data_IF_883409794811
#
_entry.id   IF_883409794811
#
_cell.length_a   1.000
_cell.length_b   1.000
_cell.length_c   1.000
_cell.angle_alpha   90.00
_cell.angle_beta   90.00
_cell.angle_gamma   90.00
#
_symmetry.space_group_name_H-M   'P 1'
#
loop_
_entity.id
_entity.type
_entity.pdbx_description
1 polymer ?
#
# COMPACT_ATOMS: atom_id res chain seq x y z
N UNK A 1 12.20 -1.15 -3.37
CA UNK A 1 11.37 -0.06 -4.01
C UNK A 1 12.06 1.06 -4.26
N UNK A 2 12.43 1.46 -2.74
CA UNK A 2 12.95 3.20 -2.50
C UNK A 2 14.54 3.16 -3.00
N UNK A 3 15.13 1.96 -3.21
CA UNK A 3 16.50 2.16 -4.28
C UNK A 3 16.06 2.47 -5.93
N UNK A 4 14.93 2.78 -6.38
CA UNK A 4 14.81 3.36 -7.55
C UNK A 4 15.30 4.42 -8.14
N UNK A 5 15.50 5.38 -7.22
CA UNK A 5 16.23 6.64 -8.02
C UNK A 5 17.96 6.17 -8.15
N UNK A 6 18.33 4.88 -7.40
CA UNK A 6 19.45 4.53 -7.97
C UNK A 6 19.28 3.39 -9.15
N UNK A 7 18.70 2.47 -8.79
CA UNK A 7 18.66 1.30 -9.74
C UNK A 7 17.99 1.35 -11.09
N UNK A 8 17.52 2.80 -11.00
CA UNK A 8 16.49 3.29 -12.56
C UNK A 8 15.08 2.43 -13.10
N UNK A 9 15.12 1.29 -12.40
CA UNK A 9 13.67 0.11 -12.94
C UNK A 9 13.86 -0.53 -12.07
N UNK A 10 12.25 -1.25 -11.74
CA UNK A 10 12.39 -2.34 -10.97
C UNK A 10 13.00 -3.72 -12.26
N UNK A 11 13.64 -4.67 -11.14
CA UNK A 11 14.10 -5.71 -11.88
C UNK A 11 13.90 -6.14 -10.78
N UNK A 12 13.94 -7.72 -11.48
CA UNK A 12 14.12 -8.82 -10.71
C UNK A 12 15.42 -9.00 -9.91
N UNK A 13 15.66 -9.68 -8.83
CA UNK A 13 16.80 -9.74 -8.02
C UNK A 13 17.33 -11.47 -7.66
N UNK A 14 18.41 -11.33 -7.35
CA UNK A 14 19.39 -12.78 -7.37
C UNK A 14 18.97 -13.77 -8.52
N UNK A 15 19.15 -13.04 -9.33
CA UNK A 15 19.38 -13.82 -10.80
C UNK A 15 20.46 -14.21 -11.21
N UNK A 16 21.89 -14.49 -10.41
CA UNK A 16 23.22 -14.58 -10.86
C UNK A 16 22.74 -15.39 -9.53
N UNK A 17 23.85 -16.52 -9.53
CA UNK A 17 24.37 -17.34 -8.15
C UNK A 17 24.87 -16.41 -6.95
N UNK A 18 26.17 -15.49 -7.37
CA UNK A 18 26.52 -14.44 -6.48
C UNK A 18 25.84 -13.32 -5.77
N UNK A 19 24.94 -12.90 -6.33
CA UNK A 19 23.50 -12.10 -6.34
C UNK A 19 22.86 -12.79 -5.23
N UNK A 20 22.31 -14.48 -5.23
CA UNK A 20 21.61 -15.07 -4.70
C UNK A 20 22.71 -15.27 -3.31
N UNK A 21 24.09 -15.95 -3.57
CA UNK A 21 24.94 -15.75 -2.28
C UNK A 21 24.59 -14.80 -1.47
N UNK A 22 24.68 -13.82 -1.90
CA UNK A 22 25.00 -12.23 -0.49
C UNK A 22 23.35 -11.76 -0.31
N UNK A 23 22.26 -12.48 -1.19
CA UNK A 23 21.12 -11.87 -0.62
C UNK A 23 21.01 -13.01 0.41
N UNK A 24 21.01 -14.31 0.22
CA UNK A 24 21.00 -15.54 1.63
C UNK A 24 21.55 -15.22 2.78
N UNK A 25 22.40 -14.51 2.30
CA UNK A 25 23.51 -14.44 3.45
C UNK A 25 23.13 -13.05 4.11
N UNK A 26 22.73 -11.75 3.55
CA UNK A 26 22.15 -10.71 4.39
C UNK A 26 20.38 -11.30 4.96
N UNK A 27 20.06 -11.85 4.46
CA UNK A 27 18.52 -12.47 5.16
C UNK A 27 18.75 -13.31 6.54
N UNK A 28 19.58 -13.87 6.42
CA UNK A 28 20.85 -14.72 7.65
C UNK A 28 20.77 -13.92 8.66
N UNK A 29 21.55 -12.50 8.30
CA UNK A 29 22.27 -11.69 9.03
C UNK A 29 21.20 -10.64 9.95
N UNK A 30 20.07 -10.37 8.68
CA UNK A 30 18.70 -9.77 9.60
C UNK A 30 17.86 -10.41 10.59
N UNK A 31 17.99 -12.01 10.06
CA UNK A 31 17.53 -12.56 11.32
C UNK A 31 18.01 -12.89 12.78
N UNK A 32 19.71 -12.77 12.53
CA UNK A 32 20.50 -12.65 13.61
C UNK A 32 20.93 -11.32 14.06
N UNK A 33 20.10 -10.37 13.80
CA UNK A 33 20.57 -9.10 14.12
C UNK A 33 18.98 -9.24 14.86
N UNK A 34 18.27 -10.18 14.63
CA UNK A 34 16.90 -9.97 15.98
C UNK A 34 15.33 -9.54 14.63
N UNK A 35 15.43 -9.30 13.33
CA UNK A 35 14.66 -9.58 12.70
C UNK A 35 13.44 -10.75 12.77
N UNK A 36 11.95 -10.43 13.10
CA UNK A 36 11.16 -11.15 13.95
C UNK A 36 10.31 -11.52 12.26
N UNK A 37 10.39 -11.20 10.95
CA UNK A 37 10.05 -11.18 9.99
C UNK A 37 10.98 -10.98 8.86
N UNK A 38 10.69 -11.57 7.44
CA UNK A 38 11.37 -11.34 6.22
C UNK A 38 10.23 -10.38 5.50
N UNK A 39 10.13 -9.77 4.44
CA UNK A 39 10.18 -9.36 3.80
C UNK A 39 10.68 -9.32 2.11
N UNK A 40 10.45 -10.21 1.55
CA UNK A 40 11.55 -10.17 -0.16
C UNK A 40 10.73 -10.39 -1.36
N UNK A 41 11.03 -9.16 -1.88
CA UNK A 41 10.22 -8.59 -2.67
C UNK A 41 11.15 -8.59 -4.32
N UNK A 42 10.49 -9.04 -5.12
CA UNK A 42 11.03 -9.06 -6.63
C UNK A 42 12.18 -10.31 -6.74
N UNK A 43 12.23 -10.93 -6.38
CA UNK A 43 13.57 -12.35 -6.18
C UNK A 43 12.93 -13.63 -6.84
N UNK A 44 14.05 -14.13 -7.73
CA UNK A 44 14.24 -15.33 -8.22
C UNK A 44 13.60 -16.26 -7.13
N UNK A 45 12.69 -17.34 -7.60
CA UNK A 45 11.45 -18.02 -6.89
C UNK A 45 12.61 -18.99 -5.95
N UNK A 46 13.57 -19.62 -6.72
CA UNK A 46 14.33 -20.47 -6.00
C UNK A 46 15.48 -19.92 -5.06
N UNK A 47 15.63 -18.76 -4.80
CA UNK A 47 16.13 -17.92 -3.58
C UNK A 47 15.47 -18.10 -2.71
N UNK A 48 13.99 -17.27 -2.86
CA UNK A 48 13.10 -17.09 -2.15
C UNK A 48 13.18 -17.85 -0.92
N UNK A 49 12.72 -19.58 -1.99
CA UNK A 49 12.46 -20.73 -1.15
C UNK A 49 13.98 -20.84 -0.26
N UNK A 50 14.84 -21.23 -0.87
CA UNK A 50 16.10 -21.23 -0.22
C UNK A 50 15.81 -20.43 1.12
N UNK A 51 15.99 -18.85 0.98
CA UNK A 51 16.07 -18.43 2.21
C UNK A 51 14.70 -18.71 3.17
N UNK A 52 13.48 -19.16 2.63
CA UNK A 52 12.40 -18.91 3.87
C UNK A 52 12.85 -20.82 4.08
N UNK A 53 13.44 -21.36 3.50
CA UNK A 53 14.20 -22.81 4.43
C UNK A 53 15.37 -22.71 5.53
N UNK A 54 15.99 -21.41 5.53
CA UNK A 54 17.51 -21.17 6.10
C UNK A 54 17.10 -20.23 7.38
N UNK A 55 15.63 -19.30 7.29
CA UNK A 55 15.49 -18.19 8.30
C UNK A 55 14.69 -19.25 8.81
N UNK A 56 14.41 -19.12 10.31
CA UNK A 56 14.01 -19.75 11.29
C UNK A 56 12.56 -18.27 11.43
N UNK A 57 12.32 -17.34 10.99
CA UNK A 57 11.04 -16.22 11.29
C UNK A 57 10.07 -16.51 9.67
N UNK A 58 9.11 -15.92 9.72
CA UNK A 58 8.62 -16.09 8.50
C UNK A 58 9.00 -15.26 7.64
N UNK A 59 8.93 -15.72 6.68
CA UNK A 59 8.96 -15.09 5.32
C UNK A 59 8.29 -14.73 4.42
N UNK A 60 7.96 -13.60 4.19
CA UNK A 60 6.56 -13.13 3.34
C UNK A 60 7.07 -12.85 2.00
N UNK A 61 6.69 -12.98 0.49
CA UNK A 61 6.88 -13.17 -0.63
C UNK A 61 5.82 -11.98 -1.38
N UNK A 62 6.38 -10.95 -1.99
CA UNK A 62 6.12 -10.25 -3.36
C UNK A 62 6.72 -10.34 -4.66
N UNK A 63 6.45 -11.04 -5.22
CA UNK A 63 6.65 -11.54 -6.76
C UNK A 63 8.06 -12.35 -6.78
N UNK A 64 8.14 -13.32 -5.38
CA UNK A 64 8.94 -13.87 -5.31
C UNK A 64 8.96 -15.82 -5.16
N UNK A 65 7.51 -16.02 -6.02
CA UNK A 65 7.17 -17.46 -5.98
C UNK A 65 6.65 -18.00 -4.76
N UNK A 66 5.88 -19.00 -4.80
CA UNK A 66 4.88 -19.73 -3.56
C UNK A 66 6.23 -20.03 -2.79
N UNK A 67 7.17 -19.98 -2.76
CA UNK A 67 7.84 -20.92 -1.42
C UNK A 67 8.10 -20.32 -0.49
N UNK A 68 7.85 -18.81 0.00
CA UNK A 68 7.27 -18.62 0.58
C UNK A 68 6.30 -18.31 1.91
N UNK A 69 6.43 -18.10 3.19
CA UNK A 69 5.47 -18.74 3.98
C UNK A 69 4.01 -18.04 3.89
N UNK A 70 4.41 -16.53 3.05
CA UNK A 70 3.24 -16.21 3.21
C UNK A 70 2.97 -14.92 1.89
N UNK A 71 2.54 -14.32 1.77
CA UNK A 71 2.16 -13.49 0.41
C UNK A 71 1.48 -11.93 0.49
N UNK A 72 2.46 -11.33 0.55
CA UNK A 72 1.52 -10.08 0.14
C UNK A 72 1.49 -9.75 -1.53
N UNK A 73 0.74 -8.47 -1.80
CA UNK A 73 0.34 -7.96 -2.51
C UNK A 73 -0.28 -6.82 -2.74
N UNK A 74 0.27 -5.80 -3.66
CA UNK A 74 -0.72 -4.26 -3.06
C UNK A 74 -2.25 -4.23 -3.70
N UNK A 75 -3.00 -3.11 -2.66
CA UNK A 75 -4.64 -3.71 -2.68
C UNK A 75 -4.77 -3.08 -3.67
N UNK A 76 -4.49 -1.71 -4.55
CA UNK A 76 -4.81 -1.42 -5.64
C UNK A 76 -4.57 -2.53 -6.86
N UNK A 77 -3.76 -2.78 -6.71
CA UNK A 77 -3.42 -4.13 -7.58
C UNK A 77 -4.42 -5.31 -7.71
N UNK A 78 -4.88 -5.61 -6.53
CA UNK A 78 -5.60 -6.98 -6.28
C UNK A 78 -6.78 -6.24 -6.23
N UNK A 79 -7.31 -4.69 -6.30
CA UNK A 79 -8.52 -4.21 -6.55
C UNK A 79 -8.84 -4.17 -8.24
N UNK A 80 -7.97 -4.08 -9.23
CA UNK A 80 -7.66 -3.42 -9.95
C UNK A 80 -8.11 -1.94 -10.28
N UNK A 81 -7.79 -1.45 -9.34
CA UNK A 81 -7.53 0.37 -9.70
C UNK A 81 -6.47 1.26 -10.18
N UNK A 82 -5.51 0.41 -10.47
CA UNK A 82 -4.22 1.05 -10.99
C UNK A 82 -4.28 0.54 -12.38
N UNK A 83 -4.58 1.75 -13.53
CA UNK A 83 -4.77 1.93 -14.79
C UNK A 83 -3.22 1.85 -15.22
N UNK A 84 -3.26 0.72 -16.86
CA UNK A 84 -1.93 0.76 -16.93
C UNK A 84 -1.16 -0.41 -16.59
N UNK A 85 0.12 -0.46 -17.20
CA UNK A 85 0.88 -1.75 -17.13
C UNK A 85 0.97 -2.17 -15.60
N UNK A 86 0.98 -2.98 -14.85
CA UNK A 86 1.09 -3.85 -13.56
C UNK A 86 2.17 -4.57 -13.53
N UNK A 87 2.70 -4.65 -12.22
CA UNK A 87 3.88 -5.59 -12.39
C UNK A 87 3.98 -7.11 -12.77
N UNK A 88 4.76 -7.38 -13.10
CA UNK A 88 4.24 -9.01 -13.98
C UNK A 88 3.72 -9.82 -12.85
N UNK A 89 4.28 -9.79 -11.76
CA UNK A 89 3.83 -10.91 -10.09
C UNK A 89 2.43 -10.25 -10.15
N UNK A 90 1.68 -9.12 -10.14
CA UNK A 90 0.65 -8.26 -9.77
C UNK A 90 -0.50 -9.42 -10.40
N UNK A 91 -1.55 -9.95 -9.59
CA UNK A 91 -2.59 -10.95 -10.25
C UNK A 91 -3.69 -9.66 -9.94
N UNK A 92 -4.82 -9.04 -10.66
CA UNK A 92 -6.00 -8.52 -10.27
C UNK A 92 -7.14 -9.58 -10.05
N UNK A 93 -8.13 -9.26 -9.12
CA UNK A 93 -9.00 -10.16 -8.80
C UNK A 93 -10.61 -9.01 -8.96
N UNK A 94 -10.00 -8.05 -9.30
CA UNK A 94 -11.07 -6.88 -9.19
C UNK A 94 -11.24 -5.83 -10.40
N UNK A 95 -12.11 -4.91 -10.47
CA UNK A 95 -12.47 -4.11 -11.95
C UNK A 95 -12.72 -2.84 -11.04
N UNK A 96 -11.96 -2.60 -10.07
CA UNK A 96 -12.80 -1.16 -9.10
C UNK A 96 -12.68 0.11 -9.68
N UNK A 97 -11.10 0.15 -11.05
CA UNK A 97 -10.91 1.65 -11.18
C UNK A 97 -11.94 2.30 -11.95
N UNK A 98 -12.73 2.41 -12.66
CA UNK A 98 -13.58 3.00 -13.58
C UNK A 98 -15.27 3.91 -12.02
N UNK A 99 -15.31 2.56 -11.65
CA UNK A 99 -16.12 2.83 -10.15
C UNK A 99 -15.92 3.58 -9.26
N UNK A 100 -14.77 3.37 -8.96
CA UNK A 100 -13.90 4.31 -8.00
C UNK A 100 -13.56 5.85 -8.81
N UNK A 101 -13.28 6.15 -9.80
CA UNK A 101 -13.24 7.27 -10.93
C UNK A 101 -14.20 8.10 -10.90
N UNK A 102 -15.27 7.36 -10.95
CA UNK A 102 -16.60 7.83 -10.95
C UNK A 102 -17.39 8.19 -9.52
N UNK A 103 -17.49 7.41 -8.43
CA UNK A 103 -17.32 8.04 -7.35
C UNK A 103 -16.77 9.52 -6.71
N UNK A 104 -15.65 9.28 -6.98
CA UNK A 104 -14.62 10.65 -7.08
C UNK A 104 -15.02 11.70 -7.26
N UNK A 105 -15.10 11.89 -9.08
CA UNK A 105 -16.05 12.82 -10.04
C UNK A 105 -17.51 13.33 -9.24
N UNK A 106 -18.06 12.47 -9.04
CA UNK A 106 -19.27 12.64 -8.28
C UNK A 106 -19.03 13.41 -7.13
N UNK A 107 -18.51 13.39 -6.05
CA UNK A 107 -18.30 13.79 -4.91
C UNK A 107 -17.62 15.61 -5.44
N UNK A 108 -16.75 15.33 -5.97
CA UNK A 108 -16.04 16.42 -6.63
C UNK A 108 -17.54 17.46 -6.85
N UNK A 109 -18.15 17.05 -7.98
CA UNK A 109 -19.24 18.01 -8.50
C UNK A 109 -20.27 18.24 -7.69
N UNK A 110 -20.67 17.38 -6.71
CA UNK A 110 -21.18 17.54 -5.44
C UNK A 110 -20.44 18.72 -4.82
N UNK A 111 -19.70 18.96 -4.39
CA UNK A 111 -18.90 20.10 -3.49
C UNK A 111 -18.55 21.23 -4.03
N UNK A 112 -18.18 21.28 -5.33
CA UNK A 112 -18.08 21.99 -6.37
C UNK A 112 -19.56 22.80 -6.32
N UNK A 113 -20.53 22.35 -6.59
CA UNK A 113 -22.20 22.82 -6.56
C UNK A 113 -22.85 23.09 -5.35
N UNK A 114 -21.95 22.67 -4.25
CA UNK A 114 -22.71 23.12 -2.59
C UNK A 114 -23.88 22.21 -2.55
N UNK A 115 -23.70 20.99 -3.87
CA UNK A 115 -24.69 19.48 -2.91
C UNK A 115 -24.06 19.25 -1.82
N UNK A 116 -23.23 19.11 -1.95
CA UNK A 116 -22.55 18.33 -0.38
C UNK A 116 -21.61 19.33 -0.05
N UNK A 117 -21.92 19.64 1.44
CA UNK A 117 -22.52 18.54 2.35
C UNK A 117 -24.16 19.25 1.96
N UNK A 118 -25.60 18.51 2.31
CA UNK A 118 -26.28 19.13 2.38
C UNK A 118 -26.63 18.96 3.88
N UNK A 119 -27.71 19.68 4.45
CA UNK A 119 -28.55 19.41 5.78
C UNK A 119 -28.74 17.87 6.46
N UNK A 120 -28.86 16.91 5.60
CA UNK A 120 -28.91 15.37 6.38
C UNK A 120 -27.07 15.31 7.06
N UNK A 121 -26.18 15.96 6.15
CA UNK A 121 -24.42 15.31 6.00
C UNK A 121 -24.18 16.60 6.87
N UNK A 122 -25.33 17.32 7.67
CA UNK A 122 -24.37 18.59 8.40
C UNK A 122 -25.40 18.44 9.68
N UNK A 123 -24.45 18.58 10.94
CA UNK A 123 -24.52 19.01 12.12
C UNK A 123 -24.90 20.18 12.31
N UNK A 124 -25.65 20.50 13.39
CA UNK A 124 -26.73 21.96 13.64
C UNK A 124 -26.12 21.97 15.36
N UNK A 125 -26.02 23.39 15.52
CA UNK A 125 -25.94 23.53 16.54
C UNK A 125 -27.17 23.30 17.16
N UNK A 126 -27.35 23.29 18.73
CA UNK A 126 -28.86 22.73 20.08
C UNK A 126 -29.21 24.44 19.46
N UNK A 127 -31.02 24.04 19.63
CA UNK A 127 -31.40 25.33 19.22
C UNK A 127 -30.87 26.68 20.79
N UNK A 128 -30.81 28.04 19.88
CA UNK A 128 -29.99 29.00 20.83
C UNK A 128 -29.00 29.12 20.97
N UNK A 129 -27.85 28.42 20.75
CA UNK A 129 -26.66 27.81 21.38
C UNK A 129 -25.72 29.19 19.54
N UNK A 130 -26.82 29.42 18.79
CA UNK A 130 -25.92 30.17 17.92
C UNK A 130 -25.71 31.55 18.27
N UNK A 131 -26.59 31.96 18.88
CA UNK A 131 -26.81 33.48 19.21
C UNK A 131 -25.78 33.73 20.63
N UNK A 132 -25.92 32.98 21.53
CA UNK A 132 -24.73 32.73 22.63
C UNK A 132 -23.42 32.71 21.79
N UNK A 133 -23.15 32.31 21.19
CA UNK A 133 -21.54 32.31 20.35
C UNK A 133 -21.48 33.26 19.69
N UNK A 134 -22.54 33.83 19.03
CA UNK A 134 -22.28 35.11 18.66
C UNK A 134 -21.86 36.09 19.85
N UNK A 135 -22.98 36.45 20.64
CA UNK A 135 -22.46 37.10 21.38
C UNK A 135 -20.46 37.05 21.96
N UNK A 136 -20.65 35.79 22.70
CA UNK A 136 -19.15 35.18 23.22
C UNK A 136 -18.09 36.00 22.04
N UNK A 137 -18.34 36.07 20.68
CA UNK A 137 -16.75 35.93 19.74
C UNK A 137 -17.40 37.49 19.50
N UNK A 138 -18.36 38.76 20.31
CA UNK A 138 -18.42 40.35 20.03
C UNK A 138 -17.62 40.50 21.35
N UNK A 139 -17.78 40.13 22.72
CA UNK A 139 -17.13 40.06 23.93
C UNK A 139 -15.93 40.53 23.47
N UNK A 140 -15.69 39.46 22.94
CA UNK A 140 -13.78 39.21 22.58
C UNK A 140 -12.76 40.06 21.65
N UNK A 141 -13.90 41.25 21.27
CA UNK A 141 -13.22 41.92 20.57
C UNK A 141 -13.22 43.51 21.17
#
# INVERSE_FOLDING_TARGET
PQSIGKIGRFKAEATTAEMAAELVSLAEQMVDSGAGSLLIEGTAAEVAEIITKRCEVPVIGCGSGQGCDGQILIAPDILGLTQGPSPKFAKSYGSLAKETIEAFNTYAKEVQSSQYPDAGHSYHMKSGELDKLRQLLKDKT
#
